data_IF_384789603866
#
_entry.id   IF_384789603866
#
_cell.length_a   1.000
_cell.length_b   1.000
_cell.length_c   1.000
_cell.angle_alpha   90.00
_cell.angle_beta   90.00
_cell.angle_gamma   90.00
#
_symmetry.space_group_name_H-M   'P 1'
#
loop_
_entity.id
_entity.type
_entity.pdbx_description
1 polymer ?
#
# COMPACT_ATOMS: atom_id res chain seq x y z
N UNK A 1 -33.85 -26.12 -38.77
CA UNK A 1 -33.64 -26.11 -37.12
C UNK A 1 -31.66 -25.90 -36.96
N UNK A 2 -30.78 -25.16 -37.29
CA UNK A 2 -29.41 -24.88 -37.00
C UNK A 2 -29.07 -26.01 -35.56
N UNK A 3 -28.75 -26.43 -35.75
CA UNK A 3 -27.82 -27.95 -34.39
C UNK A 3 -27.01 -26.65 -33.99
N UNK A 4 -27.36 -26.17 -32.43
CA UNK A 4 -27.07 -25.13 -31.59
C UNK A 4 -25.39 -25.85 -31.22
N UNK A 5 -24.56 -25.73 -32.15
CA UNK A 5 -23.19 -26.29 -32.22
C UNK A 5 -22.48 -26.13 -30.52
N UNK A 6 -22.56 -26.83 -29.68
CA UNK A 6 -22.03 -26.36 -28.27
C UNK A 6 -20.35 -26.97 -28.23
N UNK A 7 -20.40 -24.98 -27.60
CA UNK A 7 -18.80 -25.18 -26.92
C UNK A 7 -18.47 -25.83 -25.49
N UNK A 8 -17.43 -26.82 -25.69
CA UNK A 8 -16.84 -27.18 -24.56
C UNK A 8 -15.72 -26.71 -23.39
N UNK A 9 -15.63 -26.38 -22.55
CA UNK A 9 -15.21 -25.43 -21.84
C UNK A 9 -14.03 -26.48 -21.50
N UNK A 10 -12.60 -26.00 -21.53
CA UNK A 10 -11.37 -26.83 -20.71
C UNK A 10 -10.70 -25.54 -20.11
N UNK A 11 -10.34 -25.90 -18.92
CA UNK A 11 -9.49 -25.29 -17.60
C UNK A 11 -8.08 -25.97 -18.25
N UNK A 12 -6.97 -25.23 -18.17
CA UNK A 12 -5.45 -25.53 -18.09
C UNK A 12 -5.33 -24.93 -16.37
N UNK A 13 -4.66 -26.23 -15.77
CA UNK A 13 -4.44 -26.14 -14.50
C UNK A 13 -2.85 -25.25 -14.10
N UNK A 14 -2.59 -25.72 -15.23
CA UNK A 14 -1.01 -24.60 -15.10
C UNK A 14 -0.88 -23.10 -15.43
N UNK A 15 -2.10 -22.59 -15.73
CA UNK A 15 -2.52 -21.14 -16.02
C UNK A 15 -2.88 -20.74 -14.62
N UNK A 16 -3.93 -21.79 -14.55
CA UNK A 16 -4.57 -21.24 -13.59
C UNK A 16 -3.46 -21.29 -12.33
N UNK A 17 -3.03 -22.11 -11.96
CA UNK A 17 -1.44 -21.91 -10.93
C UNK A 17 -1.01 -20.78 -11.12
N UNK A 18 -0.30 -20.51 -12.22
CA UNK A 18 0.59 -18.93 -12.99
C UNK A 18 -0.13 -17.85 -12.54
N UNK A 19 -1.59 -17.82 -12.57
CA UNK A 19 -2.45 -16.92 -12.46
C UNK A 19 -2.52 -16.12 -10.98
N UNK A 20 -2.53 -17.52 -10.17
CA UNK A 20 -2.67 -17.57 -8.65
C UNK A 20 -0.98 -17.22 -8.05
N UNK A 21 -0.12 -17.37 -9.07
CA UNK A 21 1.26 -17.13 -8.26
C UNK A 21 1.74 -15.24 -9.05
N UNK A 22 1.40 -15.28 -9.75
CA UNK A 22 1.32 -13.43 -10.01
C UNK A 22 0.38 -12.92 -9.25
N UNK A 23 -0.94 -13.67 -8.54
CA UNK A 23 -1.68 -12.96 -7.85
C UNK A 23 -0.68 -12.73 -6.38
N UNK A 24 -0.08 -13.51 -6.27
CA UNK A 24 0.46 -13.55 -4.90
C UNK A 24 1.85 -12.66 -4.51
N UNK A 25 2.44 -12.98 -6.24
CA UNK A 25 3.49 -11.87 -6.00
C UNK A 25 3.41 -10.40 -6.07
N UNK A 26 2.09 -9.56 -6.65
CA UNK A 26 1.54 -8.79 -6.60
C UNK A 26 1.00 -8.14 -4.89
N UNK A 27 0.27 -9.26 -4.31
CA UNK A 27 -0.19 -9.12 -2.93
C UNK A 27 1.02 -8.83 -1.80
N UNK A 28 2.21 -9.89 -2.32
CA UNK A 28 3.41 -9.70 -1.15
C UNK A 28 4.01 -8.28 -1.66
N UNK A 29 4.33 -8.08 -3.04
CA UNK A 29 4.48 -6.95 -2.94
C UNK A 29 4.08 -5.52 -2.34
N UNK A 30 2.59 -5.39 -2.71
CA UNK A 30 2.22 -4.35 -1.89
C UNK A 30 2.32 -4.22 -0.43
N UNK A 31 2.32 -5.65 0.33
CA UNK A 31 2.65 -5.93 1.65
C UNK A 31 3.87 -5.32 1.86
N UNK A 32 4.63 -5.41 1.27
CA UNK A 32 6.24 -4.57 1.39
C UNK A 32 6.26 -3.19 1.45
N UNK A 33 5.70 -2.86 0.36
CA UNK A 33 5.61 -1.16 0.12
C UNK A 33 4.67 -0.40 1.25
N UNK A 34 3.76 -1.59 1.20
CA UNK A 34 2.32 -1.09 2.67
C UNK A 34 3.28 -0.73 4.17
N UNK A 35 4.65 -1.68 4.23
CA UNK A 35 4.95 -1.60 5.50
C UNK A 35 6.36 -0.40 5.44
N UNK A 36 6.81 -0.05 4.57
CA UNK A 36 7.63 1.02 4.02
C UNK A 36 6.84 2.61 4.20
N UNK A 37 5.14 2.10 3.71
CA UNK A 37 4.19 3.87 4.24
C UNK A 37 4.20 3.62 5.53
N UNK A 38 4.40 2.85 5.99
CA UNK A 38 4.11 3.24 7.67
C UNK A 38 5.37 3.72 8.34
N UNK A 39 6.39 2.73 7.80
CA UNK A 39 7.59 4.17 8.18
C UNK A 39 8.27 5.19 7.87
N UNK A 40 7.40 5.56 6.47
CA UNK A 40 8.07 6.79 6.25
C UNK A 40 7.11 7.68 6.77
N UNK A 41 8.12 9.21 7.11
CA UNK A 41 7.70 10.05 7.98
C UNK A 41 7.05 11.31 6.69
N UNK A 42 7.46 11.74 5.33
CA UNK A 42 7.46 12.46 4.71
C UNK A 42 5.81 12.23 3.91
N UNK A 43 5.28 13.15 3.92
CA UNK A 43 3.60 13.21 2.59
C UNK A 43 4.12 12.72 1.73
N UNK A 44 5.46 13.10 0.65
CA UNK A 44 5.36 12.65 -0.69
C UNK A 44 6.08 11.32 -0.57
N UNK A 45 6.76 10.79 0.33
CA UNK A 45 6.87 9.62 -0.06
C UNK A 45 5.77 8.60 0.38
N UNK A 46 4.96 9.18 1.35
CA UNK A 46 4.07 8.20 1.97
C UNK A 46 2.88 8.16 0.57
N UNK A 47 2.63 9.57 -0.62
CA UNK A 47 2.06 8.95 -1.71
C UNK A 47 2.85 8.15 -2.57
N UNK A 48 3.92 8.52 -2.64
CA UNK A 48 4.64 7.77 -3.84
C UNK A 48 4.70 6.34 -3.39
N UNK A 49 4.65 5.54 -2.33
CA UNK A 49 4.53 4.48 -1.71
C UNK A 49 3.08 4.04 -2.15
N UNK A 50 2.02 4.62 -1.77
CA UNK A 50 0.77 4.17 -1.96
C UNK A 50 0.15 4.23 -3.24
N UNK A 51 1.19 5.01 -4.38
CA UNK A 51 0.54 4.91 -5.57
C UNK A 51 1.54 3.47 -5.88
N UNK A 52 2.71 3.23 -5.74
CA UNK A 52 3.28 2.03 -6.02
C UNK A 52 2.77 0.81 -5.83
N UNK A 53 2.17 1.17 -4.68
CA UNK A 53 1.06 0.05 -3.67
C UNK A 53 -0.12 -0.47 -4.28
N UNK A 54 -0.58 0.56 -5.42
CA UNK A 54 -1.94 0.77 -6.11
C UNK A 54 -1.65 0.16 -7.60
N UNK A 55 -0.73 0.18 -7.65
CA UNK A 55 0.05 -0.64 -9.38
C UNK A 55 0.53 -1.77 -9.07
N UNK A 56 0.98 -2.26 -7.81
CA UNK A 56 1.43 -3.74 -7.45
C UNK A 56 0.12 -4.40 -7.28
N UNK A 57 -0.75 -4.13 -6.26
CA UNK A 57 -1.67 -5.03 -6.25
C UNK A 57 -2.85 -4.89 -7.56
N UNK A 58 -3.29 -3.46 -8.05
CA UNK A 58 -4.79 -3.17 -8.95
C UNK A 58 -3.50 -3.78 -10.39
N UNK A 59 -2.70 -3.44 -10.74
CA UNK A 59 -2.18 -3.59 -11.93
C UNK A 59 -1.65 -5.22 -12.13
N UNK A 60 -0.36 -5.46 -10.90
CA UNK A 60 -0.19 -6.66 -11.02
C UNK A 60 -0.45 -7.81 -10.55
N UNK A 61 -1.19 -7.94 -8.91
CA UNK A 61 -1.62 -8.55 -8.44
C UNK A 61 -3.16 -8.94 -9.00
N UNK A 62 -3.90 -7.62 -9.53
CA UNK A 62 -5.51 -8.02 -10.13
C UNK A 62 -5.28 -8.24 -11.42
N UNK A 63 -4.85 -6.99 -12.02
CA UNK A 63 -5.23 -6.58 -14.01
C UNK A 63 -4.61 -7.85 -14.59
N UNK A 64 -2.99 -8.42 -14.65
CA UNK A 64 -2.13 -9.06 -14.74
C UNK A 64 -2.89 -10.72 -14.56
N UNK A 65 -2.85 -10.61 -13.25
CA UNK A 65 -3.66 -12.03 -13.07
C UNK A 65 -4.54 -12.15 -13.76
N UNK A 66 -5.94 -11.32 -13.92
CA UNK A 66 -7.17 -11.32 -14.47
C UNK A 66 -6.54 -11.85 -16.08
N UNK A 67 -6.25 -11.62 -16.92
CA UNK A 67 -5.74 -11.41 -18.51
C UNK A 67 -5.28 -12.53 -18.54
N UNK A 68 -4.14 -13.34 -16.95
CA UNK A 68 -3.44 -14.34 -17.54
C UNK A 68 -4.39 -15.66 -16.98
N UNK A 69 -5.48 -15.69 -16.04
CA UNK A 69 -6.69 -16.35 -15.96
C UNK A 69 -7.41 -16.44 -16.77
N UNK A 70 -7.97 -16.01 -17.58
CA UNK A 70 -9.57 -15.77 -18.98
C UNK A 70 -8.47 -16.55 -20.01
N UNK A 71 -6.99 -16.74 -20.22
CA UNK A 71 -6.33 -17.46 -20.98
C UNK A 71 -6.09 -18.98 -20.52
N UNK A 72 -6.76 -18.92 -19.05
CA UNK A 72 -6.59 -20.54 -18.76
C UNK A 72 -8.48 -21.39 -19.58
N UNK A 73 -9.06 -20.77 -19.38
CA UNK A 73 -9.83 -21.42 -20.26
C UNK A 73 -9.86 -21.14 -21.59
N UNK A 74 -10.02 -22.67 -21.90
CA UNK A 74 -10.30 -22.78 -23.59
C UNK A 74 -11.36 -23.68 -23.90
N UNK A 75 -11.65 -22.85 -25.08
CA UNK A 75 -13.21 -23.06 -25.90
C UNK A 75 -13.10 -23.69 -27.00
N UNK A 76 -13.11 -25.22 -27.08
CA UNK A 76 -12.88 -25.88 -27.92
C UNK A 76 -14.60 -25.99 -28.65
N UNK A 77 -14.22 -25.84 -29.88
CA UNK A 77 -16.10 -26.53 -30.97
C UNK A 77 -16.16 -27.93 -30.91
N UNK A 78 -17.47 -28.30 -31.33
CA UNK A 78 -17.52 -29.60 -31.68
C UNK A 78 -16.59 -30.37 -32.59
N UNK A 79 -16.04 -29.80 -33.30
CA UNK A 79 -14.94 -30.23 -34.37
C UNK A 79 -13.30 -30.14 -33.72
N UNK A 80 -13.61 -29.65 -32.43
CA UNK A 80 -12.45 -30.00 -31.71
C UNK A 80 -11.10 -28.53 -32.33
N UNK A 81 -11.76 -28.44 -32.88
CA UNK A 81 -10.93 -26.64 -32.99
C UNK A 81 -11.03 -25.53 -31.85
N UNK A 82 -9.78 -24.98 -31.41
CA UNK A 82 -9.57 -24.16 -30.38
C UNK A 82 -10.15 -22.65 -30.90
N UNK A 83 -10.77 -21.78 -30.53
CA UNK A 83 -11.61 -20.56 -30.77
C UNK A 83 -10.40 -19.81 -29.88
N UNK A 84 -9.90 -18.56 -30.65
CA UNK A 84 -8.69 -17.84 -30.02
C UNK A 84 -9.37 -16.70 -29.60
N UNK A 85 -9.10 -16.29 -28.60
CA UNK A 85 -9.60 -14.84 -27.64
C UNK A 85 -9.04 -13.94 -27.81
N UNK A 86 -9.00 -12.79 -28.83
CA UNK A 86 -8.08 -11.50 -28.71
C UNK A 86 -8.67 -10.28 -27.88
N UNK A 87 -7.72 -9.62 -27.54
CA UNK A 87 -8.42 -8.43 -26.55
C UNK A 87 -8.21 -7.25 -27.55
N UNK A 88 -9.53 -6.46 -27.17
CA UNK A 88 -9.40 -4.80 -27.56
C UNK A 88 -8.90 -4.15 -26.56
N UNK A 89 -7.64 -3.01 -27.66
CA UNK A 89 -6.65 -2.20 -26.95
C UNK A 89 -7.52 -1.23 -25.96
N UNK A 90 -8.53 -0.81 -25.95
CA UNK A 90 -8.74 0.25 -25.36
C UNK A 90 -9.62 0.16 -24.11
N UNK A 91 -10.21 -0.74 -24.15
CA UNK A 91 -11.00 -1.53 -23.35
C UNK A 91 -9.95 -2.25 -22.41
N UNK A 92 -9.29 -3.03 -22.73
CA UNK A 92 -8.07 -3.25 -21.75
C UNK A 92 -7.38 -2.52 -21.08
N UNK A 93 -6.97 -1.39 -21.79
CA UNK A 93 -6.41 -0.15 -20.75
C UNK A 93 -6.75 0.72 -19.66
N UNK A 94 -8.48 1.07 -20.15
CA UNK A 94 -9.48 1.38 -19.25
C UNK A 94 -9.90 0.42 -18.24
N UNK A 95 -9.61 -0.87 -18.30
CA UNK A 95 -9.77 -1.64 -17.31
C UNK A 95 -8.38 -1.74 -16.30
N UNK A 96 -7.36 -1.75 -17.01
CA UNK A 96 -6.31 -1.37 -15.74
C UNK A 96 -6.10 -0.25 -14.99
N UNK A 97 -6.81 1.17 -15.59
CA UNK A 97 -6.69 2.29 -14.91
C UNK A 97 -8.16 2.45 -14.24
N UNK A 98 -9.65 1.25 -14.26
CA UNK A 98 -10.02 1.35 -12.92
C UNK A 98 -9.52 0.33 -11.80
N UNK A 99 -9.03 -0.81 -12.63
CA UNK A 99 -8.31 -1.61 -10.98
C UNK A 99 -7.44 -0.37 -10.37
N UNK A 100 -6.36 -0.04 -10.64
CA UNK A 100 -5.55 1.34 -10.10
C UNK A 100 -6.01 1.78 -9.79
N UNK A 101 -7.09 2.36 -9.76
CA UNK A 101 -7.66 3.88 -9.56
C UNK A 101 -8.66 3.68 -8.55
N UNK A 102 -9.15 2.37 -8.90
CA UNK A 102 -10.31 1.75 -7.38
C UNK A 102 -9.34 1.30 -6.10
N UNK A 103 -8.25 0.51 -6.46
CA UNK A 103 -7.41 0.06 -5.37
C UNK A 103 -6.70 1.26 -5.29
N UNK A 104 -6.33 2.61 -5.31
CA UNK A 104 -5.54 3.61 -4.86
C UNK A 104 -6.51 4.31 -3.85
N UNK A 105 -8.02 4.66 -4.31
CA UNK A 105 -8.72 4.88 -3.83
C UNK A 105 -9.33 4.11 -2.62
N UNK A 106 -9.37 2.77 -2.45
CA UNK A 106 -9.63 2.46 -1.02
C UNK A 106 -8.05 2.45 -0.20
N UNK A 107 -6.84 2.18 -0.46
CA UNK A 107 -5.92 1.84 0.01
C UNK A 107 -5.66 3.69 0.92
N UNK A 108 -5.78 4.32 -0.11
CA UNK A 108 -5.71 6.15 0.34
C UNK A 108 -7.09 6.22 2.07
N UNK A 109 -8.14 5.53 1.62
CA UNK A 109 -9.40 5.40 2.71
C UNK A 109 -9.01 5.10 3.68
N UNK A 110 -8.56 3.45 3.53
CA UNK A 110 -7.73 2.61 4.56
C UNK A 110 -6.85 3.16 5.21
N UNK A 111 -5.96 4.02 4.60
CA UNK A 111 -4.63 4.27 5.48
C UNK A 111 -4.99 5.63 6.14
N UNK A 112 -5.94 5.95 6.12
CA UNK A 112 -6.67 7.49 6.82
C UNK A 112 -7.31 7.12 8.14
N UNK A 113 -6.89 5.97 8.71
CA UNK A 113 -7.57 5.11 9.38
C UNK A 113 -6.90 6.13 11.13
N UNK A 114 -7.95 6.85 11.60
CA UNK A 114 -7.69 7.13 13.08
C UNK A 114 -6.91 6.60 14.23
N UNK A 115 -7.54 5.36 14.79
CA UNK A 115 -6.79 4.77 15.16
C UNK A 115 -5.51 4.31 14.90
N UNK A 116 -5.38 4.14 13.25
CA UNK A 116 -3.60 4.10 13.00
C UNK A 116 -3.14 5.21 12.98
N UNK A 117 -3.27 6.43 13.13
CA UNK A 117 -2.59 7.52 13.22
C UNK A 117 -2.21 7.63 14.70
N UNK A 118 -3.35 7.16 15.76
CA UNK A 118 -3.04 7.23 17.38
C UNK A 118 -2.47 5.82 18.01
N UNK A 119 -2.37 5.20 17.14
CA UNK A 119 -1.17 3.84 17.51
C UNK A 119 0.16 3.85 17.24
N UNK A 120 0.21 4.70 15.78
CA UNK A 120 1.66 5.00 15.56
C UNK A 120 1.84 6.15 15.93
N UNK A 121 1.51 7.61 16.63
CA UNK A 121 1.66 8.23 17.54
C UNK A 121 2.09 7.66 19.02
N UNK A 122 1.51 6.66 19.43
CA UNK A 122 2.01 6.02 20.89
C UNK A 122 3.03 4.87 20.65
N UNK A 123 3.38 4.75 19.44
CA UNK A 123 4.04 3.85 18.79
C UNK A 123 6.06 4.89 19.23
N UNK A 124 5.75 5.91 18.55
CA UNK A 124 6.49 6.71 18.46
C UNK A 124 6.84 7.67 19.58
N UNK A 125 6.17 7.71 20.58
CA UNK A 125 5.97 8.51 21.91
C UNK A 125 6.58 7.32 22.56
N UNK A 126 6.24 5.87 22.72
CA UNK A 126 6.92 4.60 23.31
C UNK A 126 8.18 4.45 22.93
N UNK A 127 8.85 4.77 21.27
CA UNK A 127 10.34 4.44 21.06
C UNK A 127 11.11 5.44 21.59
N UNK A 128 10.64 7.09 22.14
CA UNK A 128 11.27 8.03 22.30
C UNK A 128 11.39 8.17 23.71
N UNK A 129 10.18 7.49 24.60
CA UNK A 129 10.51 7.07 25.71
C UNK A 129 11.26 6.15 26.03
N UNK A 130 11.49 4.81 25.46
CA UNK A 130 11.85 3.61 25.70
C UNK A 130 13.63 3.92 25.54
N UNK A 131 14.06 4.96 24.82
CA UNK A 131 15.40 5.47 24.97
C UNK A 131 15.51 5.98 25.82
N UNK A 132 14.69 6.56 26.37
CA UNK A 132 14.38 7.60 27.89
C UNK A 132 14.47 6.21 29.00
N UNK A 133 13.62 5.21 28.85
CA UNK A 133 13.22 4.12 29.93
C UNK A 133 14.11 2.98 29.90
N UNK A 134 14.91 2.82 29.63
CA UNK A 134 16.32 1.48 29.37
C UNK A 134 16.71 1.48 31.03
N UNK A 135 16.48 2.11 32.02
CA UNK A 135 16.66 2.43 33.07
C UNK A 135 15.85 1.47 34.29
N UNK A 136 14.36 0.90 33.68
CA UNK A 136 13.43 0.50 34.37
C UNK A 136 12.71 -0.92 33.91
N UNK A 137 13.45 -2.07 34.76
CA UNK A 137 13.23 -3.42 34.04
C UNK A 137 12.32 -4.22 35.42
N UNK A 138 11.36 -4.24 35.68
CA UNK A 138 10.86 -5.08 36.47
C UNK A 138 9.26 -5.17 36.23
N UNK A 139 8.49 -5.22 34.99
CA UNK A 139 6.78 -5.60 35.27
C UNK A 139 6.40 -6.65 34.02
N UNK A 140 7.07 -7.54 34.17
CA UNK A 140 7.07 -8.54 32.87
C UNK A 140 6.24 -9.86 33.14
N UNK A 141 5.78 -9.58 33.84
CA UNK A 141 5.28 -11.31 34.26
C UNK A 141 3.23 -11.79 33.79
N UNK A 142 2.91 -10.41 33.60
CA UNK A 142 1.64 -11.19 33.10
C UNK A 142 0.89 -9.33 31.79
N UNK A 143 2.16 -9.28 31.35
CA UNK A 143 1.49 -7.89 30.61
C UNK A 143 1.12 -8.92 29.02
N UNK A 144 2.12 -9.85 28.59
CA UNK A 144 1.93 -10.45 27.39
C UNK A 144 0.31 -10.67 27.35
N UNK A 145 0.03 -11.69 27.79
CA UNK A 145 -1.41 -12.00 27.78
C UNK A 145 -2.65 -11.16 27.50
N UNK A 146 -2.44 -10.49 28.80
CA UNK A 146 -3.26 -9.03 28.32
C UNK A 146 -3.27 -7.93 27.17
N UNK A 147 -2.25 -8.07 27.28
CA UNK A 147 -1.66 -7.36 25.62
C UNK A 147 -2.11 -8.34 24.41
N UNK A 148 -2.09 -9.46 24.23
CA UNK A 148 -2.60 -10.48 23.26
C UNK A 148 -4.04 -10.02 23.25
N UNK A 149 -4.60 -10.23 24.00
CA UNK A 149 -6.48 -9.89 24.46
C UNK A 149 -6.95 -8.27 23.91
N UNK A 150 -6.07 -7.21 24.23
CA UNK A 150 -5.67 -6.12 24.01
C UNK A 150 -5.92 -5.91 22.45
N UNK A 151 -4.72 -6.61 21.88
CA UNK A 151 -4.60 -6.66 20.48
C UNK A 151 -5.75 -7.40 19.72
N UNK A 152 -6.16 -8.20 20.20
CA UNK A 152 -7.21 -8.88 19.22
C UNK A 152 -8.63 -8.15 19.37
N UNK A 153 -8.83 -7.43 20.42
CA UNK A 153 -9.93 -7.01 21.00
C UNK A 153 -10.07 -5.17 19.70
N UNK A 154 -8.66 -5.25 20.04
CA UNK A 154 -8.23 -3.86 18.62
C UNK A 154 -8.43 -4.05 17.12
N UNK A 155 -8.19 -5.69 17.21
CA UNK A 155 -7.90 -6.35 15.78
C UNK A 155 -9.66 -5.67 14.71
N UNK A 156 -10.68 -5.82 15.58
CA UNK A 156 -11.77 -5.74 15.78
C UNK A 156 -12.97 -4.59 15.65
N UNK A 157 -12.17 -3.72 16.39
CA UNK A 157 -12.71 -2.60 16.69
C UNK A 157 -12.36 -1.31 15.22
N UNK A 158 -14.00 -0.70 15.02
CA UNK A 158 -14.19 0.31 13.89
C UNK A 158 -13.72 0.09 12.92
N UNK A 159 -14.00 -0.90 12.42
CA UNK A 159 -13.98 -1.43 10.93
C UNK A 159 -14.61 -0.75 9.49
N UNK A 160 -15.42 0.50 10.28
CA UNK A 160 -16.24 0.83 8.67
C UNK A 160 -15.25 2.05 7.82
N UNK A 161 -13.95 2.21 7.68
CA UNK A 161 -13.15 2.20 7.06
C UNK A 161 -12.34 1.55 6.11
N UNK A 162 -12.04 0.86 6.64
CA UNK A 162 -11.87 -0.56 6.36
C UNK A 162 -12.78 -1.10 5.33
N UNK A 163 -13.86 -1.54 5.70
CA UNK A 163 -15.00 -1.58 4.90
C UNK A 163 -15.13 -0.46 3.39
N UNK A 164 -15.07 0.53 4.16
CA UNK A 164 -15.48 1.95 3.07
C UNK A 164 -14.21 1.43 1.79
N UNK A 165 -12.67 1.35 2.30
CA UNK A 165 -11.73 0.95 1.45
C UNK A 165 -11.87 -0.21 0.56
N UNK A 166 -12.47 -1.01 1.36
CA UNK A 166 -12.75 -2.47 1.15
C UNK A 166 -13.94 -2.30 -0.57
N UNK A 167 -14.79 -1.91 -0.41
CA UNK A 167 -15.73 -0.97 -1.35
C UNK A 167 -15.26 -0.48 -2.31
N UNK A 168 -14.51 0.54 -2.13
CA UNK A 168 -13.75 1.01 -3.53
C UNK A 168 -12.87 0.08 -4.39
N UNK A 169 -12.29 -0.69 -3.52
CA UNK A 169 -11.35 -1.53 -3.85
C UNK A 169 -12.51 -3.01 -4.22
N UNK A 170 -13.27 -3.23 -3.95
CA UNK A 170 -13.75 -4.36 -4.75
C UNK A 170 -15.01 -3.48 -6.10
N UNK A 171 -15.75 -2.11 -6.32
CA UNK A 171 -15.91 -1.79 -7.11
C UNK A 171 -14.82 -1.74 -8.49
N UNK A 172 -13.80 -0.81 -8.08
CA UNK A 172 -12.91 -1.13 -9.01
C UNK A 172 -11.93 -2.36 -9.62
N UNK A 173 -12.16 -3.69 -8.71
CA UNK A 173 -12.63 -5.00 -9.27
C UNK A 173 -12.55 -5.51 -9.97
N UNK A 174 -14.00 -5.05 -9.41
CA UNK A 174 -15.50 -5.49 -10.24
C UNK A 174 -15.80 -5.19 -12.07
N UNK A 175 -15.91 -4.05 -12.19
CA UNK A 175 -15.36 -2.60 -13.11
C UNK A 175 -14.21 -3.07 -13.96
N UNK A 176 -12.85 -3.23 -13.43
CA UNK A 176 -11.92 -3.79 -14.11
C UNK A 176 -12.88 -5.80 -14.48
N UNK A 177 -12.50 -6.11 -13.99
CA UNK A 177 -13.49 -7.98 -14.42
C UNK A 177 -14.66 -7.58 -15.62
N UNK A 178 -15.54 -7.37 -15.29
CA UNK A 178 -16.18 -7.25 -16.32
C UNK A 178 -15.80 -6.26 -17.47
N UNK A 179 -15.28 -4.96 -17.66
CA UNK A 179 -14.46 -4.37 -18.56
C UNK A 179 -13.51 -5.66 -19.80
N UNK A 180 -12.97 -6.01 -18.82
CA UNK A 180 -11.73 -7.03 -19.05
C UNK A 180 -12.26 -8.45 -20.24
N UNK A 181 -13.24 -8.81 -19.24
CA UNK A 181 -14.36 -9.73 -20.12
C UNK A 181 -15.18 -8.92 -21.40
N UNK A 182 -15.93 -7.82 -21.60
CA UNK A 182 -16.36 -7.10 -22.64
C UNK A 182 -15.00 -6.58 -23.43
N UNK A 183 -13.92 -6.74 -23.12
CA UNK A 183 -12.41 -6.62 -24.43
C UNK A 183 -11.90 -7.80 -24.99
N UNK A 184 -12.52 -9.03 -24.72
CA UNK A 184 -12.79 -10.17 -25.35
C UNK A 184 -13.28 -10.19 -27.11
N UNK A 185 -12.49 -10.23 -27.56
CA UNK A 185 -13.10 -10.49 -29.33
C UNK A 185 -12.99 -11.79 -29.14
N UNK A 186 -13.96 -12.87 -29.96
CA UNK A 186 -13.38 -14.21 -30.01
C UNK A 186 -14.86 -14.46 -30.73
N UNK A 187 -15.21 -15.39 -31.71
CA UNK A 187 -16.24 -15.89 -32.20
C UNK A 187 -17.72 -16.86 -31.39
N UNK A 188 -17.51 -16.52 -30.38
CA UNK A 188 -18.69 -16.43 -29.26
C UNK A 188 -19.07 -15.75 -28.64
N UNK A 189 -20.65 -15.58 -28.46
CA UNK A 189 -21.53 -14.74 -27.52
C UNK A 189 -21.62 -15.04 -26.39
N UNK A 190 -20.71 -14.41 -25.67
CA UNK A 190 -20.91 -14.02 -23.82
C UNK A 190 -22.03 -13.63 -23.46
N UNK A 191 -22.77 -14.34 -22.57
CA UNK A 191 -24.45 -14.69 -21.63
C UNK A 191 -23.71 -14.37 -20.60
N UNK A 192 -24.21 -13.27 -19.31
CA UNK A 192 -23.44 -13.17 -18.15
C UNK A 192 -24.93 -13.98 -17.47
N UNK A 193 -24.78 -14.93 -16.69
CA UNK A 193 -26.18 -15.47 -15.63
C UNK A 193 -26.23 -14.28 -14.39
N UNK A 194 -27.31 -13.53 -14.33
CA UNK A 194 -27.70 -12.30 -13.17
C UNK A 194 -27.27 -12.91 -12.21
N UNK A 195 -27.97 -13.97 -11.81
CA UNK A 195 -28.20 -14.62 -10.11
C UNK A 195 -26.24 -14.76 -9.90
N UNK A 196 -25.79 -16.00 -10.52
CA UNK A 196 -24.21 -15.62 -10.09
C UNK A 196 -23.37 -14.89 -10.34
N UNK A 197 -23.66 -13.68 -11.29
CA UNK A 197 -22.98 -12.10 -10.82
C UNK A 197 -23.37 -11.66 -9.68
N UNK A 198 -24.63 -11.75 -9.63
CA UNK A 198 -24.79 -11.10 -7.64
C UNK A 198 -24.30 -11.71 -6.88
N UNK A 199 -23.76 -12.90 -7.08
CA UNK A 199 -22.72 -13.92 -5.76
C UNK A 199 -22.21 -13.53 -6.21
N UNK A 200 -21.35 -13.45 -7.20
CA UNK A 200 -19.26 -13.00 -7.51
C UNK A 200 -19.47 -11.67 -7.01
N UNK A 201 -19.98 -11.07 -7.39
CA UNK A 201 -20.28 -9.51 -6.17
C UNK A 201 -19.98 -9.28 -5.23
N UNK A 202 -20.85 -10.15 -4.40
CA UNK A 202 -21.09 -10.29 -2.62
C UNK A 202 -19.66 -10.77 -2.22
N UNK A 203 -19.08 -12.04 -2.73
CA UNK A 203 -18.10 -12.72 -3.02
C UNK A 203 -16.67 -11.82 -2.87
N UNK A 204 -16.34 -10.90 -3.82
CA UNK A 204 -15.63 -10.13 -4.39
C UNK A 204 -15.69 -8.63 -3.08
N UNK A 205 -17.19 -8.26 -2.67
CA UNK A 205 -16.96 -7.16 -1.85
C UNK A 205 -16.39 -8.17 -0.59
N UNK A 206 -16.81 -9.24 -0.12
CA UNK A 206 -16.50 -10.25 1.39
C UNK A 206 -14.53 -10.32 1.46
N UNK A 207 -13.96 -10.33 0.44
CA UNK A 207 -12.87 -11.01 -0.06
C UNK A 207 -11.92 -9.54 -0.32
N UNK A 208 -12.32 -8.33 -0.81
CA UNK A 208 -11.70 -7.26 -0.70
C UNK A 208 -11.88 -6.84 0.85
N UNK A 209 -12.76 -6.24 1.84
CA UNK A 209 -12.97 -6.37 2.67
C UNK A 209 -11.78 -7.37 3.51
N UNK A 210 -12.33 -8.44 3.65
CA UNK A 210 -10.84 -9.24 4.41
C UNK A 210 -9.42 -9.14 3.76
N UNK A 211 -9.20 -8.24 2.33
CA UNK A 211 -7.88 -8.76 2.35
C UNK A 211 -7.30 -7.18 2.54
N UNK A 212 -7.98 -6.18 2.99
CA UNK A 212 -7.77 -5.00 3.67
C UNK A 212 -7.44 -5.01 5.13
N UNK A 213 -8.51 -5.72 5.66
CA UNK A 213 -8.18 -6.09 7.04
C UNK A 213 -6.67 -6.56 7.73
N UNK A 214 -6.58 -8.00 6.78
CA UNK A 214 -5.15 -8.34 6.79
C UNK A 214 -3.99 -7.19 6.45
N UNK A 215 -4.42 -6.58 5.65
CA UNK A 215 -2.89 -5.71 5.11
C UNK A 215 -3.02 -4.67 6.04
N UNK A 216 -3.95 -4.20 6.58
CA UNK A 216 -4.27 -3.19 7.63
C UNK A 216 -3.83 -3.04 9.11
N UNK A 217 -4.73 -4.40 9.47
CA UNK A 217 -5.17 -4.43 10.45
C UNK A 217 -3.99 -6.10 11.26
N UNK A 218 -4.15 -6.86 10.71
CA UNK A 218 -3.65 -7.98 10.43
C UNK A 218 -2.01 -7.97 11.04
N UNK A 219 -1.41 -7.49 9.59
CA UNK A 219 0.17 -6.82 9.63
C UNK A 219 0.71 -6.36 10.26
N UNK A 220 0.02 -4.72 10.59
CA UNK A 220 0.08 -3.83 11.97
C UNK A 220 0.60 -4.56 13.23
N UNK A 221 0.02 -5.81 13.81
CA UNK A 221 -0.05 -5.94 15.20
C UNK A 221 1.18 -6.84 15.43
N UNK A 222 1.62 -7.86 13.85
CA UNK A 222 2.51 -9.14 13.84
C UNK A 222 3.44 -8.65 13.08
N UNK A 223 4.08 -7.35 13.06
CA UNK A 223 5.35 -6.78 11.97
C UNK A 223 6.27 -7.85 12.25
N UNK A 224 7.14 -8.51 12.97
CA UNK A 224 8.33 -9.27 12.91
C UNK A 224 8.46 -10.51 12.74
N UNK A 225 7.27 -11.11 12.15
CA UNK A 225 7.11 -12.18 11.35
C UNK A 225 6.99 -12.21 10.02
N UNK A 226 8.01 -12.87 9.23
CA UNK A 226 8.41 -12.65 7.63
C UNK A 226 7.15 -13.75 6.62
N UNK A 227 7.23 -14.92 8.02
CA UNK A 227 6.50 -15.78 7.65
C UNK A 227 4.92 -15.56 7.76
N UNK A 228 4.19 -14.57 8.36
CA UNK A 228 3.07 -14.10 8.86
C UNK A 228 3.14 -13.50 7.29
N UNK A 229 4.05 -12.92 6.96
CA UNK A 229 3.81 -11.58 5.63
C UNK A 229 3.58 -12.32 4.23
N UNK A 230 4.24 -13.45 4.14
CA UNK A 230 4.00 -15.07 2.76
C UNK A 230 2.92 -15.38 3.10
N UNK A 231 2.57 -15.52 4.62
CA UNK A 231 1.31 -16.41 4.85
C UNK A 231 -0.10 -15.55 4.43
N UNK A 232 -0.29 -14.29 4.67
CA UNK A 232 -0.99 -13.17 4.39
C UNK A 232 -0.96 -12.99 2.61
N UNK A 233 0.42 -12.94 1.79
CA UNK A 233 0.37 -13.26 0.57
C UNK A 233 -0.29 -14.53 0.09
N UNK A 234 -0.03 -15.19 0.23
CA UNK A 234 -0.84 -16.50 -0.27
C UNK A 234 -2.95 -16.66 0.14
N UNK A 235 -2.96 -15.96 1.29
CA UNK A 235 -4.41 -15.77 1.26
C UNK A 235 -5.11 -14.74 0.69
N UNK A 236 -4.52 -13.85 0.38
CA UNK A 236 -4.65 -12.63 -0.65
C UNK A 236 -4.90 -13.17 -2.05
N UNK A 237 -4.03 -13.84 -2.47
CA UNK A 237 -3.52 -14.51 -3.82
C UNK A 237 -5.02 -15.99 -3.73
N UNK A 238 -5.47 -16.19 -2.79
CA UNK A 238 -7.02 -17.12 -2.53
C UNK A 238 -7.68 -16.10 -3.26
N UNK A 239 -7.84 -15.26 -2.35
CA UNK A 239 -9.39 -14.13 -2.53
C UNK A 239 -9.31 -13.51 -3.85
N UNK A 240 -8.30 -12.84 -4.56
CA UNK A 240 -8.18 -12.59 -5.87
C UNK A 240 -8.76 -13.63 -6.83
N UNK A 241 -7.42 -14.78 -6.74
CA UNK A 241 -8.40 -15.88 -7.76
C UNK A 241 -9.59 -16.03 -7.75
N UNK A 242 -10.13 -16.57 -6.13
CA UNK A 242 -11.98 -16.82 -6.20
C UNK A 242 -12.68 -15.91 -6.88
N UNK A 243 -12.21 -14.72 -6.55
CA UNK A 243 -12.90 -13.53 -6.94
C UNK A 243 -13.25 -13.60 -8.54
N UNK A 244 -11.86 -13.91 -9.28
CA UNK A 244 -11.75 -14.18 -10.67
C UNK A 244 -12.74 -15.59 -11.16
N UNK A 245 -12.52 -16.33 -10.75
CA UNK A 245 -12.82 -17.83 -11.32
C UNK A 245 -13.86 -17.79 -10.79
N UNK A 246 -14.93 -17.10 -9.81
CA UNK A 246 -15.95 -17.19 -9.15
C UNK A 246 -17.07 -16.20 -10.27
N UNK A 247 -16.31 -14.77 -11.08
CA UNK A 247 -16.97 -14.15 -11.89
C UNK A 247 -16.93 -14.81 -13.51
N UNK A 248 -15.75 -15.84 -13.48
CA UNK A 248 -15.98 -16.49 -15.11
C UNK A 248 -16.81 -17.76 -14.92
N UNK A 249 -17.31 -18.09 -13.99
CA UNK A 249 -18.26 -18.96 -13.50
C UNK A 249 -19.82 -18.54 -14.25
N UNK A 250 -19.71 -17.52 -14.21
CA UNK A 250 -20.99 -16.87 -14.92
C UNK A 250 -21.17 -16.56 -16.34
N UNK A 251 -20.20 -16.70 -16.48
CA UNK A 251 -20.27 -17.11 -18.49
C UNK A 251 -20.76 -17.93 -19.12
N UNK A 252 -21.72 -17.80 -19.68
CA UNK A 252 -21.99 -19.04 -20.91
C UNK A 252 -21.70 -18.43 -22.24
N UNK A 253 -21.26 -19.69 -23.11
CA UNK A 253 -20.37 -19.69 -24.54
C UNK A 253 -21.42 -19.53 -25.21
N UNK A 254 -22.12 -19.49 -26.33
CA UNK A 254 -22.24 -20.06 -27.63
C UNK A 254 -21.88 -19.30 -28.99
N UNK A 255 -21.52 -20.35 -29.49
CA UNK A 255 -20.91 -19.75 -30.82
C UNK A 255 -21.62 -18.91 -31.78
N UNK A 256 -21.29 -18.19 -32.63
CA UNK A 256 -21.58 -16.89 -33.45
C UNK A 256 -20.42 -16.95 -34.72
N UNK A 257 -20.89 -17.27 -35.97
CA UNK A 257 -20.25 -17.37 -37.06
C UNK A 257 -19.84 -15.54 -37.14
N UNK A 258 -20.23 -14.51 -36.68
CA UNK A 258 -19.83 -13.32 -37.15
C UNK A 258 -19.08 -12.36 -35.97
N UNK A 259 -18.61 -13.04 -34.70
CA UNK A 259 -18.23 -12.21 -33.46
C UNK A 259 -17.18 -11.50 -33.56
N UNK A 260 -15.84 -11.41 -35.05
CA UNK A 260 -14.79 -10.85 -35.21
C UNK A 260 -15.34 -9.35 -35.45
N UNK A 261 -15.91 -8.49 -35.15
CA UNK A 261 -16.21 -6.94 -34.88
C UNK A 261 -14.72 -5.98 -35.56
N UNK A 262 -14.87 -5.83 -36.90
CA UNK A 262 -13.97 -5.19 -38.02
C UNK A 262 -14.43 -3.54 -37.27
N UNK A 263 -12.20 -3.52 -36.76
CA UNK A 263 -12.31 -2.06 -36.66
C UNK A 263 -11.56 -1.17 -35.51
N UNK A 264 -11.19 -2.49 -34.37
CA UNK A 264 -10.36 -2.30 -33.07
C UNK A 264 -8.72 -2.56 -33.33
N UNK A 265 -7.73 -1.88 -32.94
CA UNK A 265 -6.61 -2.81 -32.72
C UNK A 265 -6.65 -3.69 -31.57
N UNK A 266 -6.54 -4.91 -31.77
CA UNK A 266 -6.20 -6.05 -31.23
C UNK A 266 -4.77 -6.23 -30.63
N UNK A 267 -5.24 -6.86 -29.80
CA UNK A 267 -3.55 -7.88 -29.20
C UNK A 267 -4.04 -9.45 -29.54
N UNK A 268 -3.30 -10.13 -29.69
CA UNK A 268 -3.39 -11.36 -29.37
C UNK A 268 -3.38 -12.28 -28.07
N UNK A 269 -4.53 -12.89 -27.54
CA UNK A 269 -4.82 -13.13 -26.56
C UNK A 269 -3.37 -14.14 -25.67
N UNK A 270 -2.32 -14.54 -26.34
CA UNK A 270 -1.86 -15.90 -25.81
C UNK A 270 -0.54 -14.49 -25.81
N UNK A 271 0.10 -13.41 -26.58
CA UNK A 271 0.65 -12.41 -26.26
C UNK A 271 0.61 -11.84 -25.15
N UNK A 272 -0.94 -11.00 -25.18
CA UNK A 272 -1.57 -10.04 -23.83
C UNK A 272 -0.98 -10.86 -22.63
N UNK A 273 -1.44 -12.41 -22.51
CA UNK A 273 -1.36 -12.78 -20.99
C UNK A 273 0.55 -13.66 -21.30
N UNK A 274 1.49 -13.40 -21.66
CA UNK A 274 2.58 -13.16 -22.00
C UNK A 274 3.30 -12.08 -21.27
N UNK A 275 2.43 -11.04 -22.14
CA UNK A 275 3.00 -9.50 -21.65
C UNK A 275 2.83 -9.30 -20.06
N UNK A 276 1.84 -9.44 -19.69
CA UNK A 276 1.19 -9.53 -18.83
C UNK A 276 2.10 -10.11 -17.17
N UNK A 277 2.09 -11.15 -17.61
CA UNK A 277 2.65 -12.21 -16.80
C UNK A 277 4.23 -11.94 -16.42
N UNK A 278 5.32 -11.71 -17.61
CA UNK A 278 6.45 -11.33 -17.35
C UNK A 278 6.71 -9.95 -16.93
N UNK A 279 5.63 -8.89 -17.44
CA UNK A 279 5.34 -7.66 -16.88
C UNK A 279 5.48 -7.49 -15.61
N UNK A 280 4.36 -8.17 -15.05
CA UNK A 280 4.35 -8.31 -13.48
C UNK A 280 4.90 -8.53 -12.81
N UNK A 281 5.87 -9.25 -13.28
CA UNK A 281 6.91 -10.23 -12.38
C UNK A 281 8.65 -9.32 -12.37
N UNK A 282 8.38 -8.80 -13.74
CA UNK A 282 9.67 -7.23 -13.71
C UNK A 282 9.40 -6.56 -13.02
N UNK A 283 8.40 -5.89 -13.05
CA UNK A 283 8.01 -4.86 -12.07
C UNK A 283 7.87 -4.93 -10.75
N UNK A 284 7.37 -5.96 -9.83
CA UNK A 284 7.33 -6.42 -8.65
C UNK A 284 8.76 -7.06 -8.50
N UNK A 285 9.73 -7.62 -9.30
CA UNK A 285 10.96 -7.33 -8.65
C UNK A 285 11.81 -6.28 -8.79
N UNK A 286 11.70 -5.45 -9.48
CA UNK A 286 12.04 -3.85 -9.53
C UNK A 286 12.35 -3.40 -8.56
N UNK A 287 10.72 -3.25 -8.38
CA UNK A 287 10.05 -2.48 -6.99
C UNK A 287 10.66 -2.74 -5.66
N UNK A 288 10.71 -4.23 -5.68
CA UNK A 288 11.54 -4.99 -4.32
C UNK A 288 12.47 -5.03 -4.21
N UNK A 289 13.41 -4.83 -5.50
CA UNK A 289 14.67 -4.66 -5.54
C UNK A 289 15.14 -3.18 -5.10
N UNK A 290 14.32 -2.11 -5.82
CA UNK A 290 14.73 -0.89 -5.24
C UNK A 290 13.66 -1.03 -3.43
N UNK A 291 13.11 -1.00 -3.21
CA UNK A 291 12.51 -1.12 -2.09
C UNK A 291 13.08 -1.44 -0.66
N UNK A 292 14.53 -3.13 -1.00
CA UNK A 292 15.91 -3.48 -0.03
C UNK A 292 16.65 -2.54 -0.26
N UNK A 293 16.85 -1.69 -1.85
CA UNK A 293 18.20 -1.18 -1.69
C UNK A 293 17.84 0.21 -0.70
N UNK A 294 17.02 1.22 -0.84
CA UNK A 294 16.03 1.72 -0.29
C UNK A 294 16.52 1.72 1.38
N UNK A 295 15.66 0.14 1.77
CA UNK A 295 16.05 0.24 3.06
C UNK A 295 17.54 -0.03 3.69
N UNK A 296 18.60 -0.35 2.65
CA UNK A 296 19.87 -0.64 3.15
C UNK A 296 20.61 0.42 2.86
N UNK A 297 20.15 1.68 2.28
CA UNK A 297 20.50 2.94 2.15
C UNK A 297 20.39 3.59 3.55
N UNK A 298 19.02 3.58 3.99
CA UNK A 298 18.71 4.37 5.14
C UNK A 298 19.35 4.21 6.52
N UNK A 299 19.61 2.72 6.33
CA UNK A 299 20.71 2.06 7.63
C UNK A 299 21.54 2.50 7.63
N UNK A 300 22.66 2.76 6.51
CA UNK A 300 23.88 2.77 6.24
C UNK A 300 23.94 4.17 6.72
N UNK A 301 23.34 5.34 6.09
CA UNK A 301 23.05 6.50 6.53
C UNK A 301 22.65 6.97 8.26
N UNK A 302 22.21 6.52 8.57
CA UNK A 302 21.93 6.20 10.40
C UNK A 302 23.26 6.02 10.84
N UNK A 303 23.81 5.01 10.75
CA UNK A 303 24.88 4.71 10.79
C UNK A 303 25.97 5.82 11.23
N UNK A 304 26.31 6.00 9.71
CA UNK A 304 27.17 7.11 9.39
C UNK A 304 27.12 8.58 9.85
N UNK A 305 26.06 9.08 10.28
CA UNK A 305 25.48 10.48 11.22
C UNK A 305 25.56 9.91 12.47
N UNK A 306 25.51 8.71 13.06
CA UNK A 306 25.42 8.04 13.99
C UNK A 306 27.31 8.17 14.53
N UNK A 307 28.46 7.54 13.70
CA UNK A 307 29.46 7.72 13.76
C UNK A 307 30.11 9.40 13.65
N UNK A 308 29.73 10.42 12.77
CA UNK A 308 30.32 11.18 12.81
C UNK A 308 29.75 12.41 14.21
N UNK A 309 28.58 12.20 14.62
CA UNK A 309 27.97 12.52 16.09
C UNK A 309 28.77 12.17 17.06
N UNK A 310 29.32 10.57 17.32
CA UNK A 310 30.50 10.39 18.13
C UNK A 310 31.25 11.15 18.58
N UNK A 311 32.49 11.11 16.64
CA UNK A 311 33.06 11.60 16.85
C UNK A 311 33.30 13.11 16.93
N UNK A 312 32.32 14.25 16.76
CA UNK A 312 32.15 15.68 17.10
C UNK A 312 32.25 15.77 18.52
N UNK A 313 31.35 14.78 19.63
CA UNK A 313 31.34 14.82 21.34
C UNK A 313 32.83 14.16 21.81
N UNK A 314 33.87 13.25 20.90
CA UNK A 314 35.40 13.52 21.30
C UNK A 314 36.13 14.32 21.02
N UNK A 315 36.01 15.10 20.23
CA UNK A 315 36.83 16.72 20.47
C UNK A 315 36.91 17.13 21.87
N UNK A 316 37.90 18.19 21.58
CA UNK A 316 38.51 18.45 23.13
C UNK A 316 37.33 19.59 23.27
N UNK A 317 36.09 19.43 24.52
CA UNK A 317 35.50 20.72 25.03
C UNK A 317 35.95 21.56 25.33
N UNK A 318 36.13 22.65 24.82
CA UNK A 318 36.54 23.89 25.57
C UNK A 318 35.65 24.05 26.63
N UNK A 319 35.79 24.14 28.07
CA UNK A 319 34.72 24.06 28.90
C UNK A 319 35.03 25.84 29.09
N UNK A 320 34.40 26.52 28.22
CA UNK A 320 34.68 28.17 28.62
C UNK A 320 33.90 28.19 29.94
N UNK A 321 34.56 28.08 30.87
CA UNK A 321 34.17 28.15 32.22
C UNK A 321 33.41 30.26 32.08
N UNK A 322 32.60 30.02 31.83
CA UNK A 322 31.71 31.41 32.43
C UNK A 322 31.97 31.57 34.30
N UNK A 323 33.06 32.61 34.30
CA UNK A 323 33.04 32.82 35.91
C UNK A 323 32.12 33.68 35.90
N UNK A 324 30.57 33.37 36.15
CA UNK A 324 30.05 33.99 37.53
C UNK A 324 30.47 34.50 38.38
N UNK A 325 30.47 36.15 38.50
CA UNK A 325 30.84 37.23 39.41
C UNK A 325 29.73 36.69 40.22
N UNK A 326 29.91 36.25 41.75
CA UNK A 326 29.52 36.18 43.00
C UNK A 326 29.52 37.74 43.47
N UNK A 327 28.08 38.04 43.77
CA UNK A 327 27.98 39.14 44.22
C UNK A 327 27.72 38.89 45.13
N UNK A 328 28.39 39.00 46.21
CA UNK A 328 28.21 38.70 47.89
C UNK A 328 26.99 39.67 48.32
N UNK A 329 25.62 39.30 48.32
CA UNK A 329 24.71 39.70 48.85
C UNK A 329 25.12 39.63 50.39
N UNK A 330 25.08 40.72 51.29
CA UNK A 330 25.35 40.88 52.59
C UNK A 330 24.31 41.20 53.09
N UNK A 331 23.85 39.88 54.19
CA UNK A 331 22.54 39.63 54.86
C UNK A 331 22.60 41.01 55.95
N UNK A 332 22.40 42.33 56.46
CA UNK A 332 21.90 43.31 57.01
C UNK A 332 20.78 43.69 57.50
N UNK A 333 20.16 42.86 58.75
CA UNK A 333 19.17 42.89 59.54
C UNK A 333 19.09 44.29 60.07
N UNK A 334 18.23 45.16 59.50
CA UNK A 334 17.51 46.16 60.12
C UNK A 334 16.43 46.94 59.92
N UNK A 335 15.14 46.66 60.89
CA UNK A 335 13.81 47.58 60.51
C UNK A 335 13.78 49.04 59.91
N UNK A 336 12.41 49.37 60.08
CA UNK A 336 12.25 50.90 60.29
C UNK A 336 11.99 51.19 58.84
N UNK A 337 10.26 51.88 58.35
CA UNK A 337 9.50 52.58 58.42
C UNK A 337 9.27 53.70 56.95
N UNK A 338 8.25 53.29 56.06
CA UNK A 338 8.18 54.45 55.51
C UNK A 338 8.49 55.03 53.82
N UNK A 339 7.22 54.77 53.41
CA UNK A 339 6.17 55.65 52.44
C UNK A 339 6.70 56.89 51.23
N UNK A 340 6.30 56.73 49.91
CA UNK A 340 6.22 57.37 49.33
C UNK A 340 6.54 57.81 48.09
N UNK A 341 5.83 57.71 46.97
CA UNK A 341 6.40 57.99 45.50
C UNK A 341 7.17 57.71 44.63
N UNK A 342 6.73 57.60 43.44
CA UNK A 342 4.95 57.75 42.60
C UNK A 342 6.13 57.90 40.81
N UNK A 343 5.15 58.11 39.34
CA UNK A 343 5.54 58.51 38.49
C UNK A 343 6.50 57.59 37.42
N UNK A 344 6.44 56.93 36.50
CA UNK A 344 5.64 57.14 35.37
C UNK A 344 5.65 56.44 34.23
N UNK A 345 5.09 55.57 33.22
CA UNK A 345 4.50 55.08 31.82
C UNK A 345 5.64 55.65 30.84
N UNK A 346 6.03 54.75 29.65
CA UNK A 346 5.24 54.90 28.43
C UNK A 346 5.54 53.60 27.34
N UNK A 347 4.96 53.24 26.54
CA UNK A 347 5.35 52.66 25.40
C UNK A 347 6.20 53.10 24.27
N UNK A 348 6.46 52.01 23.48
CA UNK A 348 6.54 52.17 21.99
C UNK A 348 7.19 51.05 20.94
N UNK A 349 6.51 50.36 20.57
CA UNK A 349 6.95 49.35 19.20
C UNK A 349 7.85 50.27 18.13
N UNK A 350 8.62 50.12 17.75
CA UNK A 350 9.19 49.52 16.44
C UNK A 350 10.04 48.86 15.68
N UNK A 351 9.74 48.36 14.59
CA UNK A 351 10.62 47.53 13.91
C UNK A 351 11.46 48.00 12.72
N UNK A 352 12.59 47.41 12.42
CA UNK A 352 13.32 47.60 11.52
C UNK A 352 14.44 46.42 10.67
N UNK A 353 13.38 46.45 9.52
CA UNK A 353 14.20 46.04 8.44
C UNK A 353 15.62 45.81 8.07
N UNK A 354 16.24 44.74 7.77
CA UNK A 354 18.19 45.41 7.31
C UNK A 354 18.45 44.03 6.57
N UNK A 355 17.89 44.10 4.70
CA UNK A 355 18.64 43.43 3.79
C UNK A 355 19.85 43.81 4.06
N UNK A 356 20.85 42.78 3.75
CA UNK A 356 21.91 42.89 2.59
C UNK A 356 23.26 41.83 2.33
N UNK A 357 22.78 41.73 0.79
CA UNK A 357 23.20 40.88 0.06
C UNK A 357 24.44 41.35 -0.64
N UNK A 358 25.29 40.72 -0.98
CA UNK A 358 26.99 41.11 -1.70
C UNK A 358 27.60 39.96 -1.78
N UNK A 359 27.83 39.20 -2.73
CA UNK A 359 28.19 38.60 -3.80
C UNK A 359 29.67 39.47 -3.96
N UNK A 360 30.99 38.05 -3.42
CA UNK A 360 32.27 38.55 -4.08
C UNK A 360 32.94 37.03 -4.70
N UNK A 361 33.06 36.73 -6.27
CA UNK A 361 33.37 36.17 -6.71
C UNK A 361 35.20 36.27 -6.70
N UNK A 362 35.87 34.84 -6.37
CA UNK A 362 37.57 35.28 -7.81
C UNK A 362 37.89 33.44 -7.35
N UNK A 363 38.20 32.94 -8.45
CA UNK A 363 38.96 31.73 -8.85
C UNK A 363 40.00 31.31 -7.99
N UNK A 364 40.47 30.36 -8.40
CA UNK A 364 42.09 29.33 -8.73
C UNK A 364 43.26 29.74 -7.76
N UNK A 365 44.08 28.50 -7.20
CA UNK A 365 44.91 28.26 -7.62
C UNK A 365 45.19 26.79 -7.30
#
# INVERSE_FOLDING_TARGET
MSEEEEITQHWLVSKIFLSYLIAVTGSFCTIQLMEKWRSAIDAKDKLILLLLSSVALGGCGIWCMHFTGMNALQLTREDGSVLRVDFEAGLTILSFICAVGGVFVGLKIASADPFFLELEQEKRKNILVKDLAATAMSDVVNKQKVAKRIKIIALFSRLPRIAGGGLFAALGVLVMHYLGMMAQRTQASMKLTAGVVVVSVLIAFFTATAAFWILFRALTFFQDSEALRLGSALIMGIAVCGTHYSGMGAASYKFVEDGMGSGSVQFKGSQAAILASHGSLLFCYWVMTWSVASSVRNIASMTSNLSKVSKRDQGPRKIVVGQTKMTENNVRVNGGTNANTASTRQESVAEVDRKLSSESVFNEV
#
